data_IF_135489580398
#
_entry.id   IF_135489580398
#
_cell.length_a   1.000
_cell.length_b   1.000
_cell.length_c   1.000
_cell.angle_alpha   90.00
_cell.angle_beta   90.00
_cell.angle_gamma   90.00
#
_symmetry.space_group_name_H-M   'P 1'
#
loop_
_entity.id
_entity.type
_entity.pdbx_description
1 polymer ?
#
# COMPACT_ATOMS: atom_id res chain seq x y z
N UNK A 1 -12.10 6.88 1.52
CA UNK A 1 -11.45 6.04 1.54
C UNK A 1 -10.25 6.31 1.00
N UNK A 2 -9.36 5.58 1.84
CA UNK A 2 -7.98 5.22 0.98
C UNK A 2 -7.06 4.64 0.83
N UNK A 3 -6.57 4.05 -0.31
CA UNK A 3 -5.51 3.38 -1.27
C UNK A 3 -4.54 3.15 -1.29
N UNK A 4 -3.68 2.31 -0.54
CA UNK A 4 -2.31 2.15 -1.04
C UNK A 4 -2.09 1.68 -1.82
N UNK A 5 -1.06 1.98 -2.79
CA UNK A 5 -0.21 0.99 -4.38
C UNK A 5 1.01 1.47 -4.07
N UNK A 6 1.49 0.00 -4.27
CA UNK A 6 2.84 -0.72 -4.49
C UNK A 6 3.59 0.01 -4.89
N UNK A 7 4.38 1.21 -4.83
CA UNK A 7 4.48 1.88 -6.12
C UNK A 7 6.15 1.58 -6.43
N UNK A 8 7.15 1.63 -7.96
CA UNK A 8 8.11 1.26 -8.04
C UNK A 8 8.69 2.37 -9.39
N UNK A 9 9.05 3.59 -9.17
CA UNK A 9 9.12 4.35 -10.18
C UNK A 9 7.74 4.93 -10.71
N UNK A 10 6.74 5.35 -10.45
CA UNK A 10 5.54 5.57 -10.69
C UNK A 10 4.92 4.58 -11.14
N UNK A 11 5.07 3.28 -11.43
CA UNK A 11 4.38 1.94 -11.61
C UNK A 11 4.27 0.93 -10.38
N UNK A 12 2.98 0.46 -10.51
CA UNK A 12 2.57 -0.26 -9.94
C UNK A 12 3.80 -2.14 -9.69
N UNK A 13 4.34 -1.96 -8.46
CA UNK A 13 5.33 -2.49 -8.14
C UNK A 13 4.86 -4.45 -8.33
N UNK A 14 5.77 -4.76 -8.83
CA UNK A 14 5.03 -5.98 -8.51
C UNK A 14 5.65 -7.14 -7.40
N UNK A 15 6.05 -6.43 -6.34
CA UNK A 15 6.43 -7.38 -5.04
C UNK A 15 6.31 -6.21 -4.24
N UNK A 16 4.96 -6.32 -3.37
CA UNK A 16 4.43 -5.56 -2.27
C UNK A 16 5.39 -5.07 -1.21
N UNK A 17 6.31 -6.51 -0.57
CA UNK A 17 6.85 -5.87 0.59
C UNK A 17 8.58 -5.24 -0.14
N UNK A 18 8.89 -5.03 -1.49
CA UNK A 18 10.05 -4.84 -1.70
C UNK A 18 10.07 -3.66 -2.59
N UNK A 19 8.57 -2.95 -2.50
CA UNK A 19 8.67 -1.91 -3.50
C UNK A 19 9.14 -0.47 -2.52
N UNK A 20 9.49 0.56 -3.56
CA UNK A 20 10.67 1.34 -2.94
C UNK A 20 9.59 2.50 -1.97
N UNK A 21 8.70 2.31 -2.65
CA UNK A 21 7.64 3.52 -2.19
C UNK A 21 5.75 2.63 -1.88
N UNK A 22 4.96 3.48 -1.16
CA UNK A 22 3.76 3.23 -1.22
C UNK A 22 2.89 4.67 -1.73
N UNK A 23 2.26 4.56 -2.97
CA UNK A 23 0.91 5.63 -3.01
C UNK A 23 0.04 5.84 -1.60
N UNK A 24 -0.06 6.48 -1.73
CA UNK A 24 -1.61 6.95 -0.79
C UNK A 24 -2.75 7.45 -1.35
N UNK A 25 -3.46 6.79 -2.26
CA UNK A 25 -4.52 7.83 -2.63
C UNK A 25 -5.93 8.26 -1.98
N UNK A 26 -6.41 9.07 -1.12
CA UNK A 26 -7.98 9.45 -1.00
C UNK A 26 -8.81 9.66 -2.07
N UNK A 27 -9.53 8.76 -1.67
CA UNK A 27 -10.88 8.77 -2.83
C UNK A 27 -12.02 9.03 -2.04
N UNK A 28 -13.36 10.13 -2.95
CA UNK A 28 -14.23 10.71 -1.93
C UNK A 28 -15.34 10.43 -2.91
N UNK A 29 -16.13 9.84 -3.36
CA UNK A 29 -17.68 10.15 -4.17
C UNK A 29 -17.09 10.03 -5.44
N UNK A 30 -15.84 9.00 -5.63
CA UNK A 30 -15.46 8.29 -6.97
C UNK A 30 -14.31 9.90 -7.40
N UNK A 31 -13.80 10.77 -6.26
CA UNK A 31 -13.38 11.41 -6.82
C UNK A 31 -11.92 11.30 -6.22
N UNK A 32 -10.92 11.43 -6.62
CA UNK A 32 -9.04 11.25 -6.09
C UNK A 32 -9.12 12.68 -5.29
N UNK A 33 -9.01 13.33 -3.69
CA UNK A 33 -9.16 13.84 -3.42
C UNK A 33 -7.44 14.68 -3.20
N UNK A 34 -6.84 13.91 -2.44
CA UNK A 34 -5.90 13.43 -2.09
C UNK A 34 -4.55 12.81 -2.41
N UNK A 35 -3.12 12.54 -3.01
CA UNK A 35 -2.24 11.80 -3.29
C UNK A 35 -1.24 11.89 -2.85
N UNK A 36 -0.56 11.13 -1.96
CA UNK A 36 0.92 11.52 -1.46
C UNK A 36 1.45 10.19 -1.52
N UNK A 37 2.90 10.14 -2.08
CA UNK A 37 3.77 8.69 -1.57
C UNK A 37 4.47 8.95 -0.39
N UNK A 38 4.25 7.78 -0.18
CA UNK A 38 5.57 7.62 1.25
C UNK A 38 6.57 6.66 0.95
N UNK A 39 7.89 6.59 1.34
CA UNK A 39 8.72 5.65 1.50
C UNK A 39 8.62 4.28 2.20
N UNK A 40 8.98 3.23 1.74
CA UNK A 40 8.66 2.20 2.42
C UNK A 40 9.45 2.29 3.65
N UNK A 41 8.96 1.44 4.92
CA UNK A 41 9.92 1.68 5.85
C UNK A 41 10.92 0.50 6.05
N UNK A 42 10.77 0.10 5.26
CA UNK A 42 11.47 -1.32 5.40
C UNK A 42 10.50 -2.83 5.53
N UNK A 43 11.33 -3.78 4.86
CA UNK A 43 10.57 -4.92 5.30
C UNK A 43 10.62 -5.90 6.54
N UNK A 44 9.66 -5.90 7.68
CA UNK A 44 9.77 -6.66 8.70
C UNK A 44 8.44 -7.63 8.37
N UNK A 45 8.81 -8.99 9.34
CA UNK A 45 7.55 -9.95 9.46
C UNK A 45 6.33 -9.39 9.27
N UNK A 46 5.00 -9.59 8.87
CA UNK A 46 4.05 -8.57 9.34
C UNK A 46 3.72 -7.64 9.61
N UNK A 47 4.82 -6.72 9.63
CA UNK A 47 4.51 -5.30 9.52
C UNK A 47 3.52 -4.75 8.25
N UNK A 48 4.36 -4.50 7.36
CA UNK A 48 3.98 -3.42 6.58
C UNK A 48 2.30 -3.46 5.92
N UNK A 49 1.06 -4.52 6.58
CA UNK A 49 -0.34 -4.80 6.56
C UNK A 49 -0.89 -3.90 7.52
N UNK A 50 0.08 -4.01 8.88
CA UNK A 50 -0.45 -3.28 9.91
C UNK A 50 -0.26 -1.68 9.64
N UNK A 51 0.77 -1.63 9.38
CA UNK A 51 1.35 0.05 9.29
C UNK A 51 0.75 0.79 8.32
N UNK A 52 0.24 0.24 6.96
CA UNK A 52 -0.86 0.64 5.90
C UNK A 52 -2.28 0.28 6.61
N UNK A 53 -2.69 -0.25 7.54
CA UNK A 53 -4.16 -0.06 8.23
C UNK A 53 -3.99 0.88 9.18
N UNK A 54 -3.14 1.19 9.82
CA UNK A 54 -3.18 2.13 11.21
C UNK A 54 -3.46 3.67 10.36
N UNK A 55 -2.23 3.72 9.18
CA UNK A 55 -2.74 4.99 8.31
C UNK A 55 -4.09 5.09 8.29
N UNK A 56 -4.88 4.26 7.95
CA UNK A 56 -6.66 4.49 7.82
C UNK A 56 -7.08 3.85 5.85
N UNK A 57 -5.38 3.36 5.61
CA UNK A 57 -5.73 2.31 3.99
C UNK A 57 -6.71 1.16 4.22
N UNK A 58 -8.28 1.26 3.53
CA UNK A 58 -8.59 0.35 3.30
C UNK A 58 -8.36 -0.83 2.29
N UNK A 59 -7.95 -0.43 0.59
CA UNK A 59 -7.60 -1.55 0.22
C UNK A 59 -5.83 -1.31 -0.15
N UNK A 60 -5.32 -2.46 -1.19
CA UNK A 60 -4.19 -2.13 -1.46
C UNK A 60 -4.05 -2.53 -3.11
N UNK A 61 -3.39 -1.77 -3.80
CA UNK A 61 -3.38 -2.54 -5.01
C UNK A 61 -1.53 -2.85 -4.80
N UNK A 62 -1.36 -4.27 -5.06
CA UNK A 62 0.35 -4.93 -5.94
C UNK A 62 -0.23 -5.32 -7.06
N UNK A 63 1.02 -5.25 -7.41
CA UNK A 63 1.59 -6.86 -8.59
C UNK A 63 1.91 -8.44 -8.15
N UNK A 64 1.92 -8.40 -6.72
CA UNK A 64 2.06 -9.36 -6.23
C UNK A 64 2.40 -9.17 -4.60
N UNK A 65 1.84 -10.05 -3.60
CA UNK A 65 1.50 -10.01 -2.16
C UNK A 65 1.95 -11.17 -1.66
N UNK A 66 2.79 -11.64 -0.76
CA UNK A 66 3.31 -13.03 -0.09
C UNK A 66 1.85 -13.54 0.79
N UNK A 67 1.57 -14.85 0.97
CA UNK A 67 0.46 -14.93 1.58
C UNK A 67 -0.04 -14.47 3.08
N UNK A 68 1.16 -14.21 3.30
CA UNK A 68 1.26 -14.20 4.95
C UNK A 68 0.83 -12.80 5.23
N UNK A 69 0.92 -12.14 4.22
CA UNK A 69 0.91 -10.45 3.98
C UNK A 69 -0.78 -10.47 3.70
N UNK A 70 -1.09 -11.10 2.79
CA UNK A 70 -2.62 -11.12 2.53
C UNK A 70 -3.58 -11.54 3.91
N UNK A 71 -3.23 -12.41 4.58
CA UNK A 71 -4.13 -12.75 5.52
C UNK A 71 -3.84 -12.06 6.91
N UNK A 72 -2.87 -11.22 7.09
CA UNK A 72 -2.55 -9.86 7.82
C UNK A 72 -3.83 -8.75 7.52
N UNK A 73 -3.73 -8.62 6.36
CA UNK A 73 -4.51 -7.14 5.86
C UNK A 73 -6.28 -7.61 5.58
N UNK A 74 -6.14 -8.76 5.92
CA UNK A 74 -7.64 -9.48 5.47
C UNK A 74 -8.58 -9.03 6.25
#
# INVERSE_FOLDING_TARGET
MKIAISTDAGFVSAHFGRCPSFTIAEIEEGKVLKVEEINNPGHQPAFLPNFLAERGVKYIICGGMGNRAQMLFA
#
